data_IF_506101070244
#
_entry.id   IF_506101070244
#
_cell.length_a   1.000
_cell.length_b   1.000
_cell.length_c   1.000
_cell.angle_alpha   90.00
_cell.angle_beta   90.00
_cell.angle_gamma   90.00
#
_symmetry.space_group_name_H-M   'P 1'
#
loop_
_entity.id
_entity.type
_entity.pdbx_description
1 polymer ?
#
# COMPACT_ATOMS: atom_id res chain seq x y z
N UNK A 1 2.54 -4.18 72.91
CA UNK A 1 3.02 -4.60 71.49
C UNK A 1 4.60 -4.09 71.28
N UNK A 2 5.15 -5.18 71.31
CA UNK A 2 6.44 -5.17 70.67
C UNK A 2 6.54 -4.04 69.16
N UNK A 3 7.17 -3.86 69.23
CA UNK A 3 7.59 -3.06 67.59
C UNK A 3 8.82 -3.85 66.97
N UNK A 4 9.07 -3.96 65.86
CA UNK A 4 9.98 -4.79 64.84
C UNK A 4 11.04 -3.87 64.50
N UNK A 5 12.47 -4.08 65.06
CA UNK A 5 13.37 -3.01 64.88
C UNK A 5 13.80 -3.43 63.29
N UNK A 6 14.55 -1.98 62.61
CA UNK A 6 15.50 -1.91 61.07
C UNK A 6 15.96 -3.07 61.19
N UNK A 7 16.95 -4.08 62.32
CA UNK A 7 17.89 -5.32 62.24
C UNK A 7 17.22 -6.45 61.60
N UNK A 8 15.39 -6.19 62.50
CA UNK A 8 15.14 -7.80 62.44
C UNK A 8 13.57 -7.09 61.25
N UNK A 9 13.87 -6.57 60.89
CA UNK A 9 13.28 -6.15 59.67
C UNK A 9 14.50 -6.23 58.25
N UNK A 10 15.54 -5.94 58.35
CA UNK A 10 16.36 -6.55 57.45
C UNK A 10 16.91 -8.25 57.69
N UNK A 11 16.61 -8.55 58.35
CA UNK A 11 16.87 -10.24 58.59
C UNK A 11 15.71 -11.10 58.05
N UNK A 12 14.64 -10.56 58.33
CA UNK A 12 13.27 -11.01 57.43
C UNK A 12 13.68 -10.99 55.70
N UNK A 13 13.56 -9.84 55.17
CA UNK A 13 14.05 -9.79 53.82
C UNK A 13 15.14 -10.37 53.44
N UNK A 14 15.78 -10.25 54.17
CA UNK A 14 16.93 -11.59 53.82
C UNK A 14 17.11 -12.85 53.50
N UNK A 15 16.29 -13.23 55.02
CA UNK A 15 15.89 -14.71 55.18
C UNK A 15 14.44 -15.08 53.53
N UNK A 16 13.30 -14.08 53.51
CA UNK A 16 12.62 -14.45 52.63
C UNK A 16 13.27 -14.24 51.08
N UNK A 17 14.33 -13.94 51.10
CA UNK A 17 15.03 -13.71 49.31
C UNK A 17 15.80 -15.03 49.49
N UNK A 18 16.29 -15.14 50.31
CA UNK A 18 17.49 -16.64 50.38
C UNK A 18 16.33 -18.18 50.09
N UNK A 19 15.15 -18.08 50.84
CA UNK A 19 14.55 -18.94 50.20
C UNK A 19 13.67 -18.64 49.18
N UNK A 20 13.66 -18.18 48.81
CA UNK A 20 13.25 -18.09 46.91
C UNK A 20 12.13 -16.97 46.76
N UNK A 21 11.84 -16.08 47.57
CA UNK A 21 10.93 -15.02 47.49
C UNK A 21 11.91 -13.32 46.42
N UNK A 22 12.46 -13.59 45.45
CA UNK A 22 13.02 -12.65 44.26
C UNK A 22 11.75 -11.52 43.84
N UNK A 23 10.79 -11.76 43.47
CA UNK A 23 10.00 -10.59 43.79
C UNK A 23 10.01 -9.43 44.63
N UNK A 24 10.61 -8.20 44.57
CA UNK A 24 10.71 -7.32 45.66
C UNK A 24 8.76 -6.87 45.90
N UNK A 25 8.09 -6.71 45.38
CA UNK A 25 6.99 -6.23 45.72
C UNK A 25 6.41 -7.26 46.24
N UNK A 26 6.22 -8.40 46.00
CA UNK A 26 5.43 -9.53 47.03
C UNK A 26 6.33 -9.62 48.48
N UNK A 27 8.09 -9.38 48.40
CA UNK A 27 8.75 -9.44 49.49
C UNK A 27 8.36 -8.70 50.86
N UNK A 28 8.04 -7.12 50.20
CA UNK A 28 7.45 -6.19 50.76
C UNK A 28 6.14 -6.78 51.21
N UNK A 29 5.38 -7.24 50.41
CA UNK A 29 4.10 -7.89 51.27
C UNK A 29 4.09 -8.43 52.05
N UNK A 30 5.00 -9.32 52.51
CA UNK A 30 5.24 -10.25 53.44
C UNK A 30 5.92 -9.68 54.43
N UNK A 31 6.79 -8.93 54.28
CA UNK A 31 7.63 -8.53 55.51
C UNK A 31 6.35 -7.20 56.47
N UNK A 32 5.79 -7.07 55.68
CA UNK A 32 4.78 -5.92 55.65
C UNK A 32 3.91 -7.02 57.12
N UNK A 33 3.19 -7.99 56.84
CA UNK A 33 2.70 -8.69 57.22
C UNK A 33 3.06 -9.45 58.56
N UNK A 34 4.32 -9.87 58.08
CA UNK A 34 5.05 -10.75 59.19
C UNK A 34 5.41 -9.74 60.30
N UNK A 35 5.80 -8.30 59.93
CA UNK A 35 5.95 -7.53 60.80
C UNK A 35 4.93 -7.32 61.98
N UNK A 36 3.36 -7.21 61.45
CA UNK A 36 2.33 -6.66 61.73
C UNK A 36 2.06 -8.53 62.81
N UNK A 37 2.59 -9.11 62.30
CA UNK A 37 1.87 -10.19 63.74
C UNK A 37 2.66 -10.92 64.50
N UNK A 38 4.42 -10.21 64.48
CA UNK A 38 4.79 -10.51 65.09
C UNK A 38 4.99 -9.24 66.38
N UNK A 39 4.37 -8.12 65.55
CA UNK A 39 3.78 -6.99 67.05
C UNK A 39 2.79 -6.95 67.54
N UNK A 40 1.90 -8.27 67.08
CA UNK A 40 0.87 -8.44 67.58
C UNK A 40 0.64 -9.76 68.44
N UNK A 41 1.30 -10.88 68.28
CA UNK A 41 1.59 -11.65 68.98
C UNK A 41 2.71 -12.16 69.79
N UNK A 42 3.86 -11.11 69.45
CA UNK A 42 5.23 -10.80 70.29
C UNK A 42 4.80 -10.33 71.92
N UNK A 43 5.05 -11.73 73.06
CA UNK A 43 5.36 -10.65 74.02
C UNK A 43 6.78 -9.86 74.45
N UNK A 44 6.57 -8.49 75.11
CA UNK A 44 7.94 -7.98 75.62
C UNK A 44 9.19 -8.45 76.17
N UNK A 45 8.71 -9.95 76.34
CA UNK A 45 10.17 -10.96 77.04
C UNK A 45 10.41 -11.93 76.18
N UNK A 46 9.43 -12.19 74.79
CA UNK A 46 9.43 -13.24 74.00
C UNK A 46 10.66 -12.99 72.90
N UNK A 47 11.76 -13.98 72.43
CA UNK A 47 13.03 -13.48 72.07
C UNK A 47 12.42 -13.52 70.22
N UNK A 48 12.76 -12.91 69.16
CA UNK A 48 11.95 -12.21 68.38
C UNK A 48 12.76 -13.54 67.07
N UNK A 49 13.27 -14.51 67.33
CA UNK A 49 13.79 -15.16 66.45
C UNK A 49 12.89 -16.40 66.44
N UNK A 50 12.38 -16.69 67.73
CA UNK A 50 10.96 -17.93 68.29
C UNK A 50 9.90 -17.31 67.47
N UNK A 51 9.74 -15.97 68.02
CA UNK A 51 8.22 -15.70 67.46
C UNK A 51 8.13 -16.04 66.13
N UNK A 52 9.36 -15.07 64.98
CA UNK A 52 9.69 -15.84 63.44
C UNK A 52 9.31 -16.84 62.92
N UNK A 53 10.38 -17.84 64.24
CA UNK A 53 9.86 -19.70 63.85
C UNK A 53 8.69 -20.22 63.36
N UNK A 54 7.59 -19.23 64.85
CA UNK A 54 6.11 -19.49 64.69
C UNK A 54 5.55 -18.59 63.57
N UNK A 55 5.84 -17.79 63.22
CA UNK A 55 5.08 -17.15 62.15
C UNK A 55 5.26 -17.47 60.98
N UNK A 56 6.42 -17.45 60.86
CA UNK A 56 6.79 -17.92 58.62
C UNK A 56 5.83 -18.97 58.49
N UNK A 57 5.83 -20.33 59.15
CA UNK A 57 5.34 -21.37 58.36
C UNK A 57 3.69 -20.91 58.33
N UNK A 58 2.81 -19.88 59.06
CA UNK A 58 1.51 -20.01 58.57
C UNK A 58 1.56 -19.47 57.05
N UNK A 59 2.52 -18.93 56.16
CA UNK A 59 2.30 -17.87 55.23
C UNK A 59 2.34 -19.21 53.96
N UNK A 60 2.88 -20.49 53.90
CA UNK A 60 3.00 -21.53 52.85
C UNK A 60 2.54 -22.48 53.45
N UNK A 61 2.70 -23.68 52.92
CA UNK A 61 2.23 -24.81 53.54
C UNK A 61 3.36 -25.78 53.16
N UNK A 62 4.32 -26.55 51.76
CA UNK A 62 5.36 -27.24 52.07
C UNK A 62 6.64 -26.44 52.22
N UNK A 63 6.96 -25.36 51.44
CA UNK A 63 7.98 -24.03 51.14
C UNK A 63 7.52 -22.46 50.72
N UNK A 64 8.09 -21.93 51.14
CA UNK A 64 7.92 -20.23 50.85
C UNK A 64 8.09 -19.85 49.23
N UNK A 65 8.40 -20.50 48.87
CA UNK A 65 9.00 -20.29 47.30
C UNK A 65 7.77 -20.62 46.12
N UNK A 66 6.71 -21.63 46.94
CA UNK A 66 5.63 -21.98 46.60
C UNK A 66 4.38 -20.87 46.28
N UNK A 67 4.74 -19.28 47.09
CA UNK A 67 4.19 -18.14 46.59
C UNK A 67 4.96 -17.36 45.61
N UNK A 68 5.82 -17.39 45.59
CA UNK A 68 6.77 -16.69 43.89
C UNK A 68 6.40 -17.13 42.90
N UNK A 69 6.34 -19.10 42.99
CA UNK A 69 5.78 -19.48 41.96
C UNK A 69 4.59 -19.50 41.99
N UNK A 70 3.55 -19.39 42.80
CA UNK A 70 1.94 -18.97 42.59
C UNK A 70 1.63 -17.75 41.60
N UNK A 71 2.30 -16.69 42.69
CA UNK A 71 2.11 -15.47 41.96
C UNK A 71 3.10 -14.72 40.96
N UNK A 72 4.35 -15.75 40.58
CA UNK A 72 4.36 -15.62 38.48
C UNK A 72 3.64 -16.49 37.96
N UNK A 73 3.37 -17.58 38.60
CA UNK A 73 2.09 -18.48 37.85
C UNK A 73 0.84 -17.18 37.06
N UNK A 74 0.62 -16.30 38.36
CA UNK A 74 -0.64 -15.35 38.26
C UNK A 74 -0.27 -14.54 37.62
N UNK A 75 0.57 -13.81 37.10
CA UNK A 75 1.60 -12.76 36.41
C UNK A 75 1.55 -12.62 35.35
N UNK A 76 2.10 -14.51 34.75
CA UNK A 76 2.44 -14.98 33.80
C UNK A 76 1.36 -14.88 32.99
N UNK A 77 0.11 -15.75 33.43
CA UNK A 77 -1.34 -16.24 33.08
C UNK A 77 -2.01 -14.73 32.96
N UNK A 78 -1.78 -13.74 33.64
CA UNK A 78 -2.28 -12.22 33.21
C UNK A 78 -1.77 -11.42 32.24
N UNK A 79 -0.94 -11.52 32.28
CA UNK A 79 -0.13 -10.83 30.94
C UNK A 79 -0.37 -11.68 29.49
N UNK A 80 -0.70 -12.70 29.86
CA UNK A 80 -0.87 -13.72 28.44
C UNK A 80 -2.01 -13.45 27.99
N UNK A 81 -2.77 -13.72 29.05
CA UNK A 81 -4.44 -13.06 28.62
C UNK A 81 -4.64 -11.68 28.05
N UNK A 82 -4.36 -10.34 28.70
CA UNK A 82 -4.01 -9.19 28.48
C UNK A 82 -3.25 -9.32 26.88
N UNK A 83 -1.90 -10.14 26.47
CA UNK A 83 -1.84 -9.87 25.16
C UNK A 83 -2.85 -10.93 24.19
N UNK A 84 -3.14 -11.72 24.60
CA UNK A 84 -4.60 -12.31 23.57
C UNK A 84 -5.64 -12.01 23.29
N UNK A 85 -5.77 -10.72 24.57
CA UNK A 85 -7.30 -9.71 24.29
C UNK A 85 -6.78 -8.83 23.03
N UNK A 86 -5.75 -7.67 23.14
CA UNK A 86 -4.91 -6.96 22.44
C UNK A 86 -4.89 -7.55 21.22
N UNK A 87 -4.42 -8.53 20.93
CA UNK A 87 -4.09 -9.87 19.91
C UNK A 87 -5.54 -9.96 18.98
N UNK A 88 -6.50 -10.29 19.27
CA UNK A 88 -7.52 -10.35 19.31
C UNK A 88 -8.32 -9.18 18.72
N UNK A 89 -8.57 -7.94 19.55
CA UNK A 89 -9.14 -6.61 19.12
C UNK A 89 -8.69 -6.45 18.06
N UNK A 90 -7.32 -6.19 17.96
CA UNK A 90 -5.81 -5.45 16.81
C UNK A 90 -6.28 -6.78 15.57
N UNK A 91 -6.77 -7.44 15.60
CA UNK A 91 -6.90 -8.12 14.52
C UNK A 91 -8.20 -8.22 13.86
N UNK A 92 -8.90 -8.11 14.57
CA UNK A 92 -10.41 -7.66 14.31
C UNK A 92 -10.36 -6.50 13.66
N UNK A 93 -10.01 -5.46 14.52
CA UNK A 93 -9.71 -4.30 13.74
C UNK A 93 -9.15 -3.89 12.74
N UNK A 94 -8.12 -4.67 12.24
CA UNK A 94 -7.08 -4.50 11.09
C UNK A 94 -8.08 -5.11 9.74
N UNK A 95 -8.94 -6.31 10.31
CA UNK A 95 -9.82 -6.96 9.03
C UNK A 95 -10.91 -5.63 8.95
N UNK A 96 -11.40 -5.55 9.92
CA UNK A 96 -12.45 -3.65 9.67
C UNK A 96 -11.65 -3.06 8.74
N UNK A 97 -10.62 -2.16 9.14
CA UNK A 97 -10.23 -0.88 8.63
C UNK A 97 -9.49 -1.39 6.96
N UNK A 98 -8.96 -2.45 6.76
CA UNK A 98 -8.57 -3.07 5.87
C UNK A 98 -9.82 -2.99 4.45
N UNK A 99 -10.95 -3.57 4.96
CA UNK A 99 -12.04 -3.78 4.29
C UNK A 99 -12.89 -2.74 3.96
N UNK A 100 -12.64 -1.49 5.06
CA UNK A 100 -13.29 -0.51 4.85
C UNK A 100 -12.73 0.80 3.90
N UNK A 101 -11.26 0.48 4.03
CA UNK A 101 -10.19 1.38 3.16
C UNK A 101 -10.26 0.99 1.72
N UNK A 102 -10.61 -0.35 1.62
CA UNK A 102 -10.70 -1.00 0.04
C UNK A 102 -11.86 -0.53 -0.94
N UNK A 103 -13.21 -0.58 0.26
CA UNK A 103 -14.03 -0.53 -0.31
C UNK A 103 -14.28 1.25 -0.75
N UNK A 104 -13.51 2.07 0.32
CA UNK A 104 -13.23 3.70 0.05
C UNK A 104 -12.80 3.53 -1.37
N UNK A 105 -11.43 3.19 -1.38
CA UNK A 105 -10.60 3.37 -2.74
C UNK A 105 -11.17 2.98 -3.86
N UNK A 106 -11.59 1.74 -3.78
CA UNK A 106 -12.66 1.22 -5.15
C UNK A 106 -13.76 2.37 -5.27
N UNK A 107 -14.24 2.92 -4.29
CA UNK A 107 -15.33 4.00 -4.38
C UNK A 107 -14.71 5.65 -4.52
N UNK A 108 -13.92 5.72 -4.83
CA UNK A 108 -13.45 6.87 -4.58
C UNK A 108 -13.49 7.98 -3.61
N UNK A 109 -14.30 7.30 -2.37
CA UNK A 109 -14.63 7.91 -1.61
C UNK A 109 -13.71 8.72 -0.69
N UNK A 110 -13.67 9.96 -0.03
CA UNK A 110 -12.51 10.75 0.69
C UNK A 110 -11.98 9.61 1.95
N UNK A 111 -10.95 9.78 2.24
CA UNK A 111 -10.33 8.84 3.59
C UNK A 111 -9.73 7.56 2.93
N UNK A 112 -10.01 7.28 2.24
CA UNK A 112 -9.69 5.76 2.00
C UNK A 112 -8.17 5.53 1.87
N UNK A 113 -7.02 6.08 1.86
CA UNK A 113 -5.67 6.31 1.85
C UNK A 113 -5.77 6.02 3.23
N UNK A 114 -6.02 6.87 4.37
CA UNK A 114 -6.15 7.06 6.06
C UNK A 114 -6.39 5.24 6.40
N UNK A 115 -7.52 5.08 6.19
CA UNK A 115 -8.29 3.90 7.07
C UNK A 115 -7.49 2.93 6.39
N UNK A 116 -7.13 2.57 5.02
CA UNK A 116 -6.45 1.61 4.83
C UNK A 116 -5.26 1.60 5.20
N UNK A 117 -4.08 2.52 5.43
CA UNK A 117 -2.69 2.84 5.92
C UNK A 117 -2.95 2.40 7.59
N UNK A 118 -4.36 3.08 8.44
CA UNK A 118 -3.89 2.43 9.84
C UNK A 118 -4.44 0.86 9.99
N UNK A 119 -5.32 0.64 8.95
CA UNK A 119 -5.48 -0.99 9.07
C UNK A 119 -4.36 -1.66 8.76
N UNK A 120 -3.46 -1.43 7.72
CA UNK A 120 -2.10 -1.98 7.38
C UNK A 120 -1.13 -1.49 8.40
N UNK A 121 -1.13 -0.35 9.25
CA UNK A 121 0.10 0.05 10.01
C UNK A 121 -0.51 -0.97 11.24
N UNK A 122 -1.18 -1.23 11.80
CA UNK A 122 -2.03 -1.65 13.03
C UNK A 122 -1.97 -3.56 12.76
N UNK A 123 -2.17 -4.03 11.24
CA UNK A 123 -1.38 -5.16 10.95
C UNK A 123 -0.35 -5.43 11.24
N UNK A 124 0.82 -4.77 11.16
CA UNK A 124 2.31 -5.24 10.68
C UNK A 124 3.03 -4.93 11.74
N UNK A 125 2.57 -3.85 13.07
CA UNK A 125 3.32 -3.23 13.85
C UNK A 125 2.63 -3.11 15.12
N UNK A 126 1.20 -3.97 15.32
CA UNK A 126 0.58 -4.58 16.63
C UNK A 126 0.11 -6.01 16.71
N UNK A 127 -1.02 -5.98 15.44
CA UNK A 127 -1.38 -7.73 15.55
C UNK A 127 0.13 -8.85 15.33
N UNK A 128 0.96 -8.55 14.17
CA UNK A 128 2.03 -10.07 13.71
C UNK A 128 2.54 -9.53 14.98
N UNK A 129 3.19 -8.64 15.84
CA UNK A 129 4.06 -8.57 16.98
C UNK A 129 3.95 -9.08 18.08
N UNK A 130 2.23 -9.20 18.43
CA UNK A 130 2.13 -9.74 19.44
C UNK A 130 1.70 -11.35 19.40
N UNK A 131 1.61 -11.16 17.77
CA UNK A 131 1.44 -12.93 17.47
C UNK A 131 3.11 -13.67 17.60
N UNK A 132 3.64 -12.95 16.84
CA UNK A 132 5.19 -13.51 16.95
C UNK A 132 5.47 -13.97 19.12
N UNK A 133 5.25 -12.61 20.00
CA UNK A 133 5.45 -13.19 21.52
C UNK A 133 4.60 -14.20 22.00
N UNK A 134 3.48 -14.30 21.49
CA UNK A 134 2.18 -15.04 22.26
C UNK A 134 2.61 -16.68 21.35
N UNK A 135 3.52 -16.81 20.56
CA UNK A 135 3.67 -18.06 19.79
C UNK A 135 5.29 -18.46 20.37
N UNK A 136 6.14 -17.36 20.50
CA UNK A 136 7.48 -17.50 21.44
C UNK A 136 7.20 -17.99 22.70
N UNK A 137 6.05 -18.05 23.46
CA UNK A 137 5.67 -18.64 24.65
C UNK A 137 5.04 -19.91 24.49
N UNK A 138 4.40 -20.29 23.40
CA UNK A 138 3.61 -21.77 23.41
C UNK A 138 5.14 -22.90 23.80
N UNK A 139 4.09 -24.30 23.98
CA UNK A 139 5.05 -25.66 24.73
C UNK A 139 5.68 -26.24 23.20
N UNK A 140 5.61 -25.67 21.75
CA UNK A 140 5.81 -26.09 21.15
C UNK A 140 7.28 -26.07 20.73
N UNK A 141 8.34 -27.28 19.78
CA UNK A 141 9.89 -27.23 19.89
C UNK A 141 10.09 -25.70 19.48
N UNK A 142 11.53 -25.53 19.92
CA UNK A 142 11.98 -24.69 19.34
C UNK A 142 11.97 -24.41 17.97
N UNK A 143 12.58 -25.00 17.03
CA UNK A 143 12.61 -25.01 15.40
C UNK A 143 10.88 -24.34 15.12
N UNK A 144 9.91 -24.80 15.74
CA UNK A 144 8.71 -24.46 15.50
C UNK A 144 8.37 -22.88 15.29
N UNK A 145 9.32 -23.11 16.86
CA UNK A 145 8.53 -21.30 17.24
C UNK A 145 9.90 -20.14 16.01
N UNK A 146 10.60 -20.40 15.88
CA UNK A 146 11.51 -19.67 14.70
C UNK A 146 11.85 -20.25 13.34
N UNK A 147 10.38 -21.32 13.28
CA UNK A 147 10.17 -21.13 11.72
C UNK A 147 8.98 -20.24 11.38
N UNK A 148 8.10 -20.28 12.71
CA UNK A 148 6.93 -19.56 12.45
C UNK A 148 6.90 -18.55 12.66
N UNK A 149 8.22 -17.77 13.22
CA UNK A 149 8.54 -16.28 13.56
C UNK A 149 8.88 -16.05 12.88
N UNK A 150 9.93 -16.12 11.71
CA UNK A 150 10.29 -15.95 10.35
C UNK A 150 9.49 -16.16 9.46
N UNK A 151 8.15 -16.74 9.59
CA UNK A 151 7.48 -16.81 8.21
C UNK A 151 6.32 -15.89 8.79
N UNK A 152 5.98 -15.03 10.08
CA UNK A 152 5.47 -14.11 10.07
C UNK A 152 6.28 -12.24 10.03
N UNK A 153 7.69 -12.49 10.27
CA UNK A 153 8.49 -11.63 9.71
C UNK A 153 8.56 -11.30 8.23
N UNK A 154 8.31 -12.24 7.51
CA UNK A 154 8.34 -12.65 5.78
C UNK A 154 6.56 -11.41 5.47
N UNK A 155 5.64 -12.53 6.39
CA UNK A 155 4.64 -11.39 6.26
C UNK A 155 4.30 -10.25 6.86
N UNK A 156 4.84 -9.90 7.35
CA UNK A 156 4.88 -8.08 7.72
C UNK A 156 6.08 -7.54 6.68
N UNK A 157 6.98 -7.98 6.19
CA UNK A 157 7.53 -7.41 4.97
C UNK A 157 6.80 -7.23 3.55
N UNK A 158 5.88 -7.98 3.24
CA UNK A 158 5.29 -8.43 2.46
C UNK A 158 3.88 -7.43 3.08
N UNK A 159 3.94 -7.28 3.91
CA UNK A 159 2.26 -6.66 4.04
C UNK A 159 2.44 -5.33 3.92
N UNK A 160 3.71 -4.94 4.38
CA UNK A 160 4.80 -3.07 4.28
C UNK A 160 4.83 -3.23 2.80
N UNK A 161 4.95 -4.02 2.01
CA UNK A 161 5.40 -3.46 0.73
C UNK A 161 4.09 -3.74 -0.35
N UNK A 162 2.42 -4.10 -0.25
CA UNK A 162 1.51 -4.17 -0.33
C UNK A 162 0.95 -2.95 -0.35
N UNK A 163 1.09 -2.41 1.16
CA UNK A 163 1.14 -1.22 1.48
C UNK A 163 1.52 0.82 0.41
N UNK A 164 3.35 0.01 0.40
CA UNK A 164 3.59 0.58 -0.47
C UNK A 164 3.52 1.05 -1.86
N UNK A 165 2.83 -0.26 -2.48
CA UNK A 165 2.63 -0.57 -3.75
C UNK A 165 0.96 0.33 -4.01
N UNK A 166 0.08 0.05 -2.96
CA UNK A 166 -0.77 0.99 -3.01
C UNK A 166 -1.18 2.61 -2.98
N UNK A 167 0.04 2.65 -1.83
CA UNK A 167 0.23 4.51 -1.93
C UNK A 167 1.15 4.53 -3.34
N UNK A 168 1.53 3.83 -3.86
CA UNK A 168 2.80 4.45 -4.53
C UNK A 168 4.40 5.33 -4.25
N UNK A 169 4.23 4.38 -2.99
CA UNK A 169 5.70 4.68 -2.67
C UNK A 169 6.47 4.18 -3.23
N UNK A 170 7.57 4.82 -3.04
CA UNK A 170 9.47 3.72 -4.27
C UNK A 170 9.35 2.42 -3.17
N UNK A 171 10.18 1.93 -3.94
CA UNK A 171 10.43 0.75 -3.82
C UNK A 171 9.38 -0.60 -3.55
N UNK A 172 7.90 -0.26 -3.79
CA UNK A 172 7.22 -1.46 -3.42
C UNK A 172 7.44 -2.25 -4.42
N UNK A 173 7.90 -2.72 -5.62
CA UNK A 173 7.96 -3.84 -6.22
C UNK A 173 9.20 -4.56 -5.42
N UNK A 174 9.99 -3.62 -5.53
CA UNK A 174 11.62 -4.61 -4.91
C UNK A 174 11.08 -5.41 -3.89
N UNK A 175 10.13 -4.68 -2.18
CA UNK A 175 10.00 -5.15 -0.88
C UNK A 175 9.16 -6.13 -1.55
N UNK A 176 8.54 -6.22 -2.21
CA UNK A 176 7.34 -7.59 -2.31
C UNK A 176 8.07 -8.64 -3.32
N UNK A 177 8.49 -8.46 -4.45
CA UNK A 177 9.36 -8.96 -5.33
C UNK A 177 10.24 -10.22 -4.00
N UNK A 178 10.68 -9.65 -3.67
CA UNK A 178 11.76 -9.92 -2.39
C UNK A 178 11.28 -10.92 -1.94
N UNK A 179 10.55 -10.24 -1.50
CA UNK A 179 9.38 -10.70 0.06
C UNK A 179 8.88 -12.06 -0.83
N UNK A 180 7.70 -11.94 -1.77
CA UNK A 180 7.26 -13.76 -2.34
C UNK A 180 8.47 -14.47 -2.99
N UNK A 181 9.54 -13.87 -3.52
CA UNK A 181 10.91 -15.24 -3.71
C UNK A 181 11.46 -15.63 -2.04
N UNK A 182 11.89 -14.68 -1.03
CA UNK A 182 12.19 -15.51 -0.07
C UNK A 182 10.98 -16.24 0.52
N UNK A 183 9.69 -15.79 0.82
CA UNK A 183 8.91 -17.01 1.64
C UNK A 183 8.74 -17.92 0.86
N UNK A 184 8.21 -17.81 -1.17
CA UNK A 184 8.10 -18.95 -1.59
C UNK A 184 9.10 -20.21 -1.83
N UNK A 185 10.52 -19.80 -2.04
CA UNK A 185 11.84 -20.19 -2.32
C UNK A 185 12.57 -20.69 -1.38
N UNK A 186 11.89 -20.00 0.05
CA UNK A 186 13.24 -20.35 1.61
C UNK A 186 12.38 -20.85 2.66
N UNK A 187 11.20 -19.88 2.75
CA UNK A 187 9.98 -20.09 3.85
C UNK A 187 8.77 -21.23 4.02
N UNK A 188 8.93 -21.58 2.53
CA UNK A 188 7.79 -22.62 1.68
C UNK A 188 8.63 -24.13 2.29
N UNK A 189 9.59 -24.52 1.85
CA UNK A 189 10.43 -25.49 1.84
C UNK A 189 10.85 -25.52 3.28
N UNK A 190 11.78 -24.57 3.84
CA UNK A 190 11.37 -24.57 5.42
C UNK A 190 10.27 -25.28 6.33
N UNK A 191 9.21 -24.74 6.33
CA UNK A 191 8.13 -24.99 6.71
C UNK A 191 7.56 -26.49 6.09
N UNK A 192 7.94 -26.63 5.03
CA UNK A 192 7.38 -28.45 4.71
C UNK A 192 8.27 -29.34 5.36
N UNK A 193 9.33 -29.70 5.01
CA UNK A 193 10.63 -30.20 5.64
C UNK A 193 10.66 -30.46 7.04
N UNK A 194 10.81 -29.07 7.87
CA UNK A 194 10.57 -29.41 9.37
C UNK A 194 9.39 -29.97 10.00
N UNK A 195 8.05 -29.98 9.47
CA UNK A 195 6.65 -30.48 9.75
C UNK A 195 6.15 -32.06 9.45
N UNK A 196 7.29 -32.42 8.28
CA UNK A 196 6.65 -33.13 7.45
C UNK A 196 6.50 -34.87 7.70
N UNK A 197 7.72 -34.72 8.77
CA UNK A 197 8.41 -36.26 9.70
C UNK A 197 7.45 -36.13 10.67
N UNK A 198 6.31 -34.99 11.28
CA UNK A 198 5.24 -35.76 12.33
C UNK A 198 4.24 -36.12 12.08
N UNK A 199 3.37 -37.43 11.90
CA UNK A 199 2.81 -38.09 11.28
C UNK A 199 1.18 -37.50 12.05
N UNK A 200 1.26 -37.04 13.16
CA UNK A 200 -0.02 -36.25 13.58
C UNK A 200 -0.16 -34.81 12.70
N UNK A 201 0.71 -34.00 12.37
CA UNK A 201 0.38 -33.07 11.34
C UNK A 201 0.96 -33.03 9.99
N UNK A 202 1.22 -34.14 9.54
CA UNK A 202 1.77 -34.32 8.11
C UNK A 202 0.13 -33.86 7.05
N UNK A 203 -0.55 -34.27 7.56
CA UNK A 203 -1.57 -33.68 6.47
C UNK A 203 -1.95 -32.27 6.38
N UNK A 204 -2.05 -31.53 7.62
CA UNK A 204 -1.75 -30.42 7.80
C UNK A 204 -0.64 -29.74 7.01
N UNK A 205 0.30 -30.22 7.26
CA UNK A 205 1.70 -29.68 6.75
C UNK A 205 1.70 -29.65 4.87
N UNK A 206 1.36 -30.95 4.62
CA UNK A 206 0.96 -30.62 2.82
C UNK A 206 -0.02 -30.06 2.84
N UNK A 207 -0.96 -29.90 3.02
CA UNK A 207 -2.14 -28.92 2.60
C UNK A 207 -1.54 -27.32 2.27
N UNK A 208 -1.28 -27.03 3.78
CA UNK A 208 -0.52 -25.30 3.94
C UNK A 208 0.14 -24.97 2.80
N UNK A 209 1.14 -26.27 3.23
CA UNK A 209 2.30 -25.95 2.15
C UNK A 209 2.26 -25.82 0.33
N UNK A 210 1.07 -26.72 -0.14
CA UNK A 210 0.42 -26.23 -1.30
C UNK A 210 -0.31 -25.04 -1.45
N UNK A 211 -1.02 -24.96 -0.53
CA UNK A 211 -1.45 -23.55 -0.58
C UNK A 211 -0.66 -22.62 -0.32
N UNK A 212 0.58 -22.56 -0.11
CA UNK A 212 1.26 -21.77 0.32
C UNK A 212 2.32 -21.11 -0.94
N UNK A 213 2.90 -22.03 -1.64
CA UNK A 213 3.40 -22.45 -2.90
C UNK A 213 2.31 -21.73 -3.80
N UNK A 214 0.97 -21.83 -3.96
CA UNK A 214 -0.62 -21.42 -5.19
C UNK A 214 -0.32 -20.64 -5.02
N UNK A 215 -0.40 -19.74 -3.03
CA UNK A 215 -0.52 -18.15 -3.61
C UNK A 215 0.86 -17.26 -3.77
N UNK A 216 1.85 -17.74 -3.30
CA UNK A 216 3.24 -17.39 -3.93
C UNK A 216 3.64 -17.01 -5.04
N UNK A 217 2.94 -18.37 -6.25
CA UNK A 217 3.45 -18.54 -7.22
C UNK A 217 2.26 -17.25 -7.60
N UNK A 218 1.12 -17.20 -7.26
CA UNK A 218 -0.07 -16.28 -7.90
C UNK A 218 0.66 -14.79 -7.83
N UNK A 219 0.92 -14.33 -6.30
CA UNK A 219 1.97 -13.49 -6.11
C UNK A 219 3.24 -12.99 -7.41
N UNK A 220 3.69 -13.86 -7.41
CA UNK A 220 4.98 -13.79 -8.72
C UNK A 220 4.53 -13.25 -9.93
N UNK A 221 3.04 -13.78 -10.14
CA UNK A 221 2.48 -14.15 -11.86
C UNK A 221 2.24 -12.33 -11.81
N UNK A 222 1.42 -12.01 -10.57
CA UNK A 222 1.38 -10.59 -10.46
C UNK A 222 2.34 -8.98 -10.76
N UNK A 223 3.63 -9.78 -10.47
CA UNK A 223 4.75 -8.64 -10.60
C UNK A 223 4.83 -9.07 -12.45
N UNK A 224 5.23 -7.59 -13.02
CA UNK A 224 5.39 -7.15 -14.27
C UNK A 224 6.86 -7.59 -14.26
N UNK A 225 7.70 -8.70 -14.65
CA UNK A 225 9.03 -8.76 -15.16
C UNK A 225 9.21 -8.52 -17.14
N UNK A 226 8.36 -7.95 -17.46
CA UNK A 226 8.62 -7.35 -18.49
C UNK A 226 9.27 -6.14 -18.61
N UNK A 227 10.01 -5.99 -19.90
CA UNK A 227 11.04 -4.91 -20.07
C UNK A 227 10.12 -3.71 -19.67
N UNK A 228 10.78 -2.59 -18.85
CA UNK A 228 10.21 -1.20 -19.28
C UNK A 228 9.30 -0.89 -20.43
N UNK A 229 8.39 -0.76 -20.82
CA UNK A 229 7.50 -0.44 -22.26
C UNK A 229 6.53 0.94 -21.56
N UNK A 230 7.02 1.06 -20.22
CA UNK A 230 6.21 2.65 -19.54
C UNK A 230 6.42 3.88 -20.51
N UNK A 231 7.16 4.27 -21.42
CA UNK A 231 7.14 5.08 -22.54
C UNK A 231 6.44 5.10 -23.35
N UNK A 232 6.31 3.85 -24.31
CA UNK A 232 5.67 3.53 -25.34
C UNK A 232 4.20 3.30 -24.77
N UNK A 233 4.03 2.90 -23.72
CA UNK A 233 2.60 2.47 -23.27
C UNK A 233 1.86 3.97 -22.81
N UNK A 234 2.43 5.25 -22.28
CA UNK A 234 2.60 6.37 -21.80
C UNK A 234 2.13 7.31 -23.21
N UNK A 235 3.15 6.82 -24.03
CA UNK A 235 2.85 7.43 -25.66
C UNK A 235 1.25 6.86 -26.17
N UNK A 236 1.39 5.85 -26.02
CA UNK A 236 -0.04 5.29 -26.72
C UNK A 236 -1.34 5.63 -25.96
N UNK A 237 -1.18 6.16 -24.62
CA UNK A 237 -2.05 6.60 -23.72
C UNK A 237 -2.45 8.35 -24.07
N UNK A 238 -1.25 8.98 -24.50
CA UNK A 238 -1.52 10.00 -24.71
C UNK A 238 -2.12 10.10 -26.37
N UNK A 239 -1.95 9.81 -27.13
CA UNK A 239 -2.31 9.80 -28.30
C UNK A 239 -3.76 9.36 -28.56
N UNK A 240 -3.97 8.40 -28.15
CA UNK A 240 -5.66 8.40 -27.51
C UNK A 240 -6.44 9.79 -26.63
N UNK A 241 -5.91 10.22 -26.02
CA UNK A 241 -6.13 11.49 -25.45
C UNK A 241 -6.68 12.33 -26.23
N UNK A 242 -5.20 12.56 -26.73
CA UNK A 242 -5.12 13.50 -28.12
C UNK A 242 -6.69 13.78 -28.80
N UNK A 243 -6.17 12.19 -29.55
CA UNK A 243 -7.61 11.83 -30.74
C UNK A 243 -9.11 12.00 -29.68
N UNK A 244 -9.28 11.38 -28.57
CA UNK A 244 -10.34 12.10 -28.19
C UNK A 244 -10.99 13.35 -27.94
N UNK A 245 -9.88 14.01 -27.39
CA UNK A 245 -9.81 15.58 -27.52
C UNK A 245 -10.45 16.53 -28.83
N UNK A 246 -9.80 16.23 -29.64
CA UNK A 246 -9.69 16.36 -30.85
C UNK A 246 -11.13 16.22 -31.28
N UNK A 247 -11.35 14.21 -31.21
CA UNK A 247 -12.86 14.37 -31.59
C UNK A 247 -14.33 15.55 -31.12
N UNK A 248 -13.99 15.20 -29.58
CA UNK A 248 -14.90 16.16 -28.91
C UNK A 248 -14.91 18.02 -28.85
N UNK A 249 -13.80 18.40 -29.58
CA UNK A 249 -13.47 19.98 -29.66
C UNK A 249 -14.33 19.68 -31.30
N UNK A 250 -14.15 19.01 -32.30
CA UNK A 250 -14.95 19.12 -33.53
C UNK A 250 -16.62 18.86 -33.28
N UNK A 251 -16.60 18.37 -32.93
CA UNK A 251 -18.27 18.15 -32.53
C UNK A 251 -18.54 19.35 -31.50
N UNK A 252 -17.98 20.24 -30.68
CA UNK A 252 -18.23 21.46 -30.20
C UNK A 252 -18.22 22.31 -31.11
N UNK A 253 -17.03 22.05 -31.92
CA UNK A 253 -17.07 23.43 -33.07
C UNK A 253 -17.90 23.51 -34.29
N UNK A 254 -18.74 22.04 -34.52
CA UNK A 254 -19.81 21.50 -35.42
C UNK A 254 -21.00 22.71 -34.80
N UNK A 255 -21.33 22.78 -33.15
CA UNK A 255 -22.52 23.10 -32.79
C UNK A 255 -22.00 25.02 -33.16
N UNK A 256 -20.84 25.17 -32.77
CA UNK A 256 -20.89 26.73 -32.55
C UNK A 256 -20.77 27.23 -34.00
N UNK A 257 -20.69 26.42 -35.28
CA UNK A 257 -20.96 27.08 -36.57
C UNK A 257 -21.86 27.05 -36.81
N UNK A 258 -23.12 26.05 -36.44
CA UNK A 258 -24.60 26.34 -36.13
C UNK A 258 -25.35 28.00 -35.45
N UNK A 259 -24.29 28.63 -34.44
CA UNK A 259 -24.31 29.37 -33.70
C UNK A 259 -24.11 30.84 -33.89
N UNK A 260 -23.36 30.68 -34.75
CA UNK A 260 -22.47 32.26 -35.24
C UNK A 260 -23.02 32.77 -37.06
N UNK A 261 -23.18 33.46 -36.80
CA UNK A 261 -23.69 33.91 -38.41
C UNK A 261 -22.70 33.61 -39.36
N UNK A 262 -23.24 33.02 -40.36
CA UNK A 262 -22.30 32.30 -41.71
C UNK A 262 -21.36 33.20 -42.16
N UNK A 263 -20.29 33.20 -41.78
CA UNK A 263 -19.03 34.32 -42.26
C UNK A 263 -18.21 33.73 -43.43
N UNK A 264 -17.51 34.05 -44.55
CA UNK A 264 -16.96 33.86 -45.63
C UNK A 264 -15.56 32.86 -44.93
N UNK A 265 -14.84 33.74 -43.74
CA UNK A 265 -13.92 33.46 -43.15
C UNK A 265 -13.83 31.74 -42.00
N UNK A 266 -14.90 32.07 -41.98
CA UNK A 266 -15.84 30.66 -40.71
C UNK A 266 -15.86 29.54 -41.97
N UNK A 267 -16.52 29.47 -43.14
CA UNK A 267 -16.80 28.70 -43.75
C UNK A 267 -15.00 28.25 -44.63
N UNK A 268 -14.42 29.16 -45.03
CA UNK A 268 -13.16 28.45 -45.75
C UNK A 268 -12.46 28.35 -44.01
N UNK A 269 -12.24 28.24 -43.15
CA UNK A 269 -11.56 27.32 -41.85
C UNK A 269 -12.05 26.27 -42.05
N UNK A 270 -13.42 25.84 -41.69
CA UNK A 270 -14.19 24.71 -41.41
C UNK A 270 -13.87 23.79 -42.88
N UNK A 271 -13.90 24.18 -44.14
CA UNK A 271 -13.68 23.69 -45.29
C UNK A 271 -11.95 23.25 -45.25
N UNK A 272 -11.21 24.35 -45.11
CA UNK A 272 -9.40 23.76 -45.27
C UNK A 272 -8.96 22.94 -43.94
N UNK A 273 -9.93 23.12 -42.67
CA UNK A 273 -9.66 22.24 -41.52
C UNK A 273 -9.88 21.21 -41.91
N UNK A 274 -11.01 20.61 -42.91
CA UNK A 274 -12.02 19.36 -42.90
C UNK A 274 -10.76 18.70 -43.68
N UNK A 275 -10.27 19.42 -45.04
CA UNK A 275 -9.59 19.00 -46.19
C UNK A 275 -8.26 18.22 -45.01
N UNK A 276 -7.71 19.38 -43.98
CA UNK A 276 -6.35 18.45 -43.25
C UNK A 276 -6.77 17.25 -42.45
N UNK A 277 -7.94 17.12 -41.78
CA UNK A 277 -8.61 16.52 -41.12
C UNK A 277 -8.52 14.84 -41.82
N UNK A 278 -9.28 15.03 -42.92
CA UNK A 278 -9.40 14.04 -43.79
C UNK A 278 -8.29 13.41 -44.43
N UNK A 279 -7.02 13.91 -44.63
CA UNK A 279 -5.76 13.56 -44.50
C UNK A 279 -5.16 12.60 -43.60
N UNK A 280 -5.26 13.56 -42.83
CA UNK A 280 -4.66 12.86 -41.57
C UNK A 280 -5.36 11.08 -41.30
N UNK A 281 -6.47 11.18 -41.14
CA UNK A 281 -7.33 10.19 -41.36
C UNK A 281 -6.75 8.96 -42.11
N UNK A 282 -7.22 9.70 -43.47
CA UNK A 282 -5.92 8.49 -44.40
C UNK A 282 -5.09 8.22 -43.79
N UNK A 283 -4.18 8.58 -43.66
CA UNK A 283 -2.71 8.39 -43.25
C UNK A 283 -2.76 7.20 -42.14
N UNK A 284 -3.59 7.78 -41.18
CA UNK A 284 -4.03 7.01 -40.14
C UNK A 284 -4.34 5.55 -39.83
N UNK A 285 -5.37 5.77 -41.04
CA UNK A 285 -6.19 4.04 -41.42
C UNK A 285 -4.93 3.54 -41.89
N UNK A 286 -3.91 4.07 -42.81
CA UNK A 286 -2.85 3.62 -43.76
C UNK A 286 -1.68 2.78 -42.15
N UNK A 287 -1.09 3.44 -41.29
CA UNK A 287 -0.71 3.21 -40.48
C UNK A 287 -0.88 2.20 -39.61
N UNK A 288 -2.03 2.39 -38.90
CA UNK A 288 -2.75 1.05 -38.37
C UNK A 288 -3.00 -0.30 -39.27
N UNK A 289 -3.29 -0.03 -40.24
CA UNK A 289 -3.82 -1.31 -41.44
C UNK A 289 -2.25 -1.88 -41.47
N UNK A 290 -1.03 -0.95 -41.80
CA UNK A 290 -0.01 -1.86 -41.92
C UNK A 290 1.29 -2.23 -40.38
N UNK A 291 0.30 -1.29 -39.65
CA UNK A 291 1.42 -1.76 -38.60
C UNK A 291 2.89 -0.84 -38.43
N UNK A 292 3.18 -0.22 -39.31
CA UNK A 292 4.61 0.46 -39.83
C UNK A 292 4.33 1.76 -40.55
N UNK A 293 5.23 2.58 -40.28
CA UNK A 293 5.38 4.13 -40.84
C UNK A 293 5.78 3.45 -42.24
N UNK A 294 6.26 2.52 -42.75
CA UNK A 294 7.08 2.32 -44.12
C UNK A 294 5.52 1.92 -45.14
N UNK A 295 5.56 3.14 -46.06
CA UNK A 295 4.10 3.45 -46.25
C UNK A 295 3.62 5.02 -46.75
N UNK A 296 3.83 5.39 -45.79
CA UNK A 296 3.43 6.76 -45.38
C UNK A 296 3.75 8.11 -46.17
N UNK A 297 5.09 7.46 -47.33
CA UNK A 297 5.55 8.66 -48.41
C UNK A 297 4.47 8.99 -48.95
N UNK A 298 3.59 8.27 -49.51
CA UNK A 298 2.29 8.92 -50.67
C UNK A 298 1.96 9.47 -50.39
N UNK A 299 1.57 9.74 -48.69
CA UNK A 299 0.37 10.49 -48.43
C UNK A 299 1.00 11.42 -47.98
N UNK A 300 1.96 11.66 -47.42
CA UNK A 300 2.76 13.16 -46.92
C UNK A 300 2.59 14.12 -47.72
N UNK A 301 2.59 14.22 -48.90
CA UNK A 301 2.88 15.50 -50.11
C UNK A 301 1.22 15.92 -50.30
N UNK A 302 0.62 15.09 -50.25
CA UNK A 302 -1.05 15.74 -49.98
C UNK A 302 -1.28 16.05 -48.76
N UNK A 303 -1.23 15.97 -47.71
CA UNK A 303 -1.29 16.31 -45.86
C UNK A 303 -0.25 17.73 -45.92
N UNK A 304 0.92 17.55 -46.13
CA UNK A 304 1.85 18.52 -46.37
C UNK A 304 1.65 19.89 -47.23
N UNK A 305 0.18 20.08 -48.17
CA UNK A 305 0.34 20.49 -48.98
C UNK A 305 -1.13 21.05 -48.83
N UNK A 306 -2.46 20.35 -47.94
CA UNK A 306 -3.19 20.82 -46.93
C UNK A 306 -2.73 21.65 -45.84
N UNK A 307 -1.98 21.41 -45.10
CA UNK A 307 -1.53 22.17 -44.25
C UNK A 307 -0.99 23.16 -44.04
N UNK A 308 -0.23 23.73 -45.51
CA UNK A 308 0.73 24.36 -45.67
C UNK A 308 -0.43 25.96 -46.16
N UNK A 309 -1.63 25.56 -47.14
CA UNK A 309 -2.55 26.32 -47.10
C UNK A 309 -3.48 26.80 -45.78
N UNK A 310 -3.62 25.92 -44.97
CA UNK A 310 -4.30 25.93 -43.65
C UNK A 310 -3.38 27.24 -42.76
N UNK A 311 -2.38 27.05 -42.38
CA UNK A 311 -1.34 27.40 -41.92
C UNK A 311 -0.84 28.93 -42.77
N UNK A 312 -0.99 28.71 -43.94
CA UNK A 312 -1.45 30.13 -44.71
C UNK A 312 -2.69 31.12 -44.69
N UNK A 313 -3.52 30.30 -44.58
CA UNK A 313 -4.98 30.97 -44.52
C UNK A 313 -4.92 31.76 -42.70
N UNK A 314 -5.23 30.53 -41.44
CA UNK A 314 -4.65 30.95 -40.02
C UNK A 314 -3.69 32.19 -39.96
N UNK A 315 -2.52 32.34 -40.81
CA UNK A 315 -1.78 33.56 -40.56
C UNK A 315 -1.91 35.05 -41.47
N UNK A 316 -3.73 34.84 -42.20
CA UNK A 316 -4.05 35.60 -42.60
C UNK A 316 -5.02 36.39 -41.67
N UNK A 317 -5.45 35.32 -40.63
CA UNK A 317 -6.60 35.59 -39.57
C UNK A 317 -6.18 36.64 -38.37
N UNK A 318 -4.59 37.40 -38.33
CA UNK A 318 -3.45 37.85 -37.74
C UNK A 318 -4.23 37.95 -36.41
N UNK A 319 -4.66 36.61 -35.33
CA UNK A 319 -5.08 36.03 -34.57
C UNK A 319 -4.08 35.47 -32.93
N UNK A 320 -3.35 36.52 -32.59
CA UNK A 320 -2.24 35.99 -31.54
C UNK A 320 -2.51 34.63 -30.91
N UNK A 321 -3.67 34.14 -30.71
CA UNK A 321 -4.28 33.16 -30.07
C UNK A 321 -4.00 31.83 -31.29
N UNK A 322 -3.90 31.55 -32.26
CA UNK A 322 -3.89 30.91 -33.33
C UNK A 322 -2.70 30.64 -33.29
N UNK A 323 -2.53 29.21 -33.50
CA UNK A 323 -0.72 29.01 -33.82
C UNK A 323 -0.97 27.84 -34.96
N UNK A 324 0.09 28.43 -35.64
CA UNK A 324 0.33 27.61 -36.73
C UNK A 324 0.99 26.53 -36.45
N UNK A 325 0.46 25.09 -37.13
CA UNK A 325 0.82 24.10 -37.09
C UNK A 325 2.15 23.25 -37.43
N UNK A 326 3.24 22.77 -36.48
CA UNK A 326 4.26 22.57 -36.90
C UNK A 326 4.41 21.18 -37.46
N UNK A 327 5.09 21.48 -38.86
CA UNK A 327 5.11 20.06 -40.02
C UNK A 327 6.53 19.35 -39.99
N UNK A 328 7.04 19.79 -39.16
CA UNK A 328 8.84 19.22 -38.59
C UNK A 328 8.17 17.54 -38.49
N UNK A 329 7.72 17.53 -37.52
CA UNK A 329 7.57 16.05 -37.23
C UNK A 329 6.85 15.38 -38.86
N UNK A 330 6.08 15.72 -39.23
CA UNK A 330 6.03 15.01 -40.67
C UNK A 330 6.82 14.78 -41.47
N UNK A 331 7.71 15.80 -42.04
CA UNK A 331 8.56 15.43 -42.70
C UNK A 331 9.49 13.90 -42.29
N UNK A 332 9.46 13.61 -41.48
CA UNK A 332 10.56 12.36 -40.87
C UNK A 332 9.44 11.38 -40.54
N UNK A 333 8.15 11.26 -40.51
CA UNK A 333 7.25 10.50 -40.02
C UNK A 333 7.34 8.89 -40.55
N UNK A 334 8.33 8.44 -40.98
CA UNK A 334 8.59 7.32 -42.08
C UNK A 334 10.01 6.82 -41.11
N UNK A 335 10.71 7.58 -40.77
CA UNK A 335 11.71 7.27 -39.71
C UNK A 335 11.51 7.20 -38.72
N UNK A 336 10.63 7.43 -38.18
CA UNK A 336 10.34 6.77 -36.51
C UNK A 336 9.22 5.68 -36.51
N UNK A 337 9.05 5.45 -35.21
CA UNK A 337 8.01 4.09 -34.89
C UNK A 337 6.90 4.48 -34.98
N UNK A 338 5.61 3.44 -34.40
CA UNK A 338 4.45 3.82 -35.10
C UNK A 338 3.38 4.71 -34.04
N UNK A 339 3.87 4.63 -32.97
CA UNK A 339 3.83 5.12 -31.90
C UNK A 339 3.65 6.20 -31.58
N UNK A 340 5.62 7.02 -31.87
CA UNK A 340 5.55 8.57 -32.18
C UNK A 340 4.56 9.08 -33.65
N UNK A 341 4.64 8.56 -34.82
CA UNK A 341 4.27 8.98 -35.86
C UNK A 341 2.48 8.62 -35.26
N UNK A 342 2.12 7.90 -35.01
CA UNK A 342 0.57 7.91 -34.44
C UNK A 342 0.58 9.40 -32.95
N UNK A 343 1.14 9.60 -32.30
CA UNK A 343 1.64 10.62 -31.35
C UNK A 343 1.41 12.00 -32.29
N UNK A 344 2.37 12.19 -33.28
CA UNK A 344 2.72 13.53 -34.23
C UNK A 344 1.23 13.80 -34.88
N UNK A 345 0.61 12.71 -35.61
CA UNK A 345 -0.89 12.73 -36.44
C UNK A 345 -1.97 13.54 -35.50
N UNK A 346 -1.70 12.85 -34.08
CA UNK A 346 -2.97 13.12 -33.15
C UNK A 346 -2.62 14.79 -32.49
N UNK A 347 -1.32 15.14 -32.41
CA UNK A 347 -1.17 16.77 -31.62
C UNK A 347 -1.35 17.68 -33.28
N UNK A 348 -1.43 17.07 -34.13
CA UNK A 348 -1.88 17.81 -35.85
C UNK A 348 -3.18 18.07 -35.72
N UNK A 349 -4.48 16.68 -35.31
CA UNK A 349 -5.28 16.74 -35.51
C UNK A 349 -5.62 17.57 -34.07
N UNK A 350 -5.52 17.40 -33.35
CA UNK A 350 -6.12 18.17 -31.49
C UNK A 350 -5.58 20.10 -32.07
N UNK A 351 -4.60 20.30 -32.69
CA UNK A 351 -4.26 21.81 -32.65
C UNK A 351 -5.14 22.13 -33.70
N UNK A 352 -6.07 21.21 -34.72
CA UNK A 352 -6.67 21.91 -35.93
C UNK A 352 -7.87 22.39 -35.01
N UNK A 353 -8.60 21.57 -34.43
CA UNK A 353 -10.13 21.44 -33.64
C UNK A 353 -9.61 22.99 -32.41
N UNK A 354 -8.82 23.01 -31.65
CA UNK A 354 -8.15 24.04 -30.83
C UNK A 354 -8.57 25.30 -31.62
N UNK A 355 -7.36 24.90 -32.82
CA UNK A 355 -7.44 26.50 -33.32
C UNK A 355 -8.95 26.96 -33.97
N UNK A 356 -9.87 25.85 -34.53
CA UNK A 356 -11.14 26.46 -34.92
C UNK A 356 -12.00 26.71 -34.12
N UNK A 357 -12.10 25.79 -32.61
CA UNK A 357 -12.11 26.10 -31.10
C UNK A 357 -12.13 27.63 -30.65
N UNK A 358 -11.09 28.36 -31.30
CA UNK A 358 -10.39 29.56 -30.62
C UNK A 358 -10.97 30.46 -31.68
N UNK A 359 -11.19 30.15 -32.71
CA UNK A 359 -11.51 30.97 -33.53
C UNK A 359 -13.26 31.38 -33.73
N UNK A 360 -13.70 30.62 -33.74
CA UNK A 360 -15.33 30.46 -33.54
C UNK A 360 -15.90 30.92 -31.80
N UNK A 361 -15.26 31.00 -31.16
CA UNK A 361 -15.12 31.11 -29.60
C UNK A 361 -15.12 32.91 -29.66
N UNK A 362 -14.12 33.33 -30.24
CA UNK A 362 -14.18 35.18 -30.28
C UNK A 362 -14.93 35.72 -30.92
N UNK A 363 -15.62 34.56 -32.23
CA UNK A 363 -16.66 35.38 -32.94
C UNK A 363 -17.98 35.29 -32.12
N UNK A 364 -17.97 34.26 -31.13
CA UNK A 364 -18.91 34.17 -30.27
C UNK A 364 -19.06 35.51 -29.21
N UNK A 365 -18.06 36.33 -28.28
CA UNK A 365 -16.99 36.68 -27.52
C UNK A 365 -17.74 38.12 -28.35
N UNK A 366 -17.77 38.32 -29.46
CA UNK A 366 -17.54 39.76 -30.66
C UNK A 366 -19.16 39.84 -30.81
N UNK A 367 -19.66 38.86 -30.84
CA UNK A 367 -21.48 39.09 -30.96
C UNK A 367 -22.11 39.27 -29.82
N UNK A 368 -21.76 38.70 -28.72
CA UNK A 368 -21.98 39.10 -27.48
C UNK A 368 -21.99 40.46 -26.84
N UNK A 369 -20.51 41.17 -27.56
CA UNK A 369 -20.09 42.40 -26.54
C UNK A 369 -21.07 43.46 -27.96
N UNK A 370 -21.66 43.12 -29.17
CA UNK A 370 -22.10 44.09 -30.29
C UNK A 370 -23.72 43.96 -30.03
N UNK A 371 -24.15 42.96 -28.73
CA UNK A 371 -25.65 42.94 -28.81
C UNK A 371 -25.99 43.39 -27.30
N UNK A 372 -25.13 43.81 -26.49
CA UNK A 372 -25.14 44.89 -25.36
C UNK A 372 -24.60 46.51 -25.40
#
# INVERSE_FOLDING_TARGET
MRNVTDEEVIFIDHDLAARGIVLEELRDNLIDHICCIIEHESTMEEDFYKCYERVLPQFFKEELQEIQTETDNLLQFKNFYTMKKIMNISGISTVFLILVGAILKSLHLPGAAVTFLLGGFTFAFMFLPILIIIKLKDDESTTDKVVFSFGLLLAMAIAVGVIFKIMHWPYANMLMYSGTIIFTALYVPLYFFTRIRRPEIKFNTIVNSVLMIAFGGIMYSLFDLSYSKKYADQMQENHYYLHDNAMLLFETNQSLYAAIPASEQANQLKSITSEVNTNLEKMVGTLVKNKSTSGLNSSVPELMTALNQYNSFVGTLNNASLKSIDDSGLKVIERINTELAMNILARVQQQLAVNESVFLGNQVIDKQLVAN
#
